data_IF_911382099498
#
_entry.id   IF_911382099498
#
_cell.length_a   1.000
_cell.length_b   1.000
_cell.length_c   1.000
_cell.angle_alpha   90.00
_cell.angle_beta   90.00
_cell.angle_gamma   90.00
#
_symmetry.space_group_name_H-M   'P 1'
#
loop_
_entity.id
_entity.type
_entity.pdbx_description
1 polymer ?
#
# COMPACT_ATOMS: atom_id res chain seq x y z
N UNK A 1 -4.46 54.54 31.52
CA UNK A 1 -4.17 54.38 32.74
C UNK A 1 -3.98 52.52 32.88
N UNK A 2 -2.56 52.25 32.88
CA UNK A 2 -1.83 51.00 32.64
C UNK A 2 -1.50 50.63 34.18
N UNK A 3 -2.01 48.91 33.99
CA UNK A 3 -2.46 48.47 35.16
C UNK A 3 -0.74 47.15 34.55
N UNK A 4 0.06 47.35 35.36
CA UNK A 4 1.47 46.60 35.56
C UNK A 4 0.82 45.10 35.67
N UNK A 5 0.88 44.41 34.53
CA UNK A 5 0.89 42.70 34.71
C UNK A 5 1.93 42.17 35.25
N UNK A 6 1.26 41.04 36.74
CA UNK A 6 2.06 40.46 37.91
C UNK A 6 2.85 39.30 37.15
N UNK A 7 3.82 39.16 37.64
CA UNK A 7 4.88 38.05 37.23
C UNK A 7 4.21 36.27 38.09
N UNK A 8 3.01 36.27 36.90
CA UNK A 8 2.75 34.36 36.71
C UNK A 8 1.28 34.42 36.28
N UNK A 9 0.59 35.62 35.70
CA UNK A 9 -0.94 35.67 35.34
C UNK A 9 -0.61 34.99 34.16
N UNK A 10 -1.49 33.85 33.39
CA UNK A 10 -0.98 33.22 32.41
C UNK A 10 -2.11 34.01 31.55
N UNK A 11 -1.39 34.52 30.46
CA UNK A 11 -1.73 35.37 29.42
C UNK A 11 -2.70 34.55 28.41
N UNK A 12 -4.12 34.74 28.83
CA UNK A 12 -5.58 34.09 28.51
C UNK A 12 -5.81 35.47 27.31
N UNK A 13 -5.51 36.55 27.39
CA UNK A 13 -5.60 37.81 26.04
C UNK A 13 -5.40 37.07 24.82
N UNK A 14 -4.72 36.49 24.75
CA UNK A 14 -4.08 35.74 23.36
C UNK A 14 -5.47 34.41 23.11
N UNK A 15 -6.14 33.73 24.20
CA UNK A 15 -6.81 32.84 23.75
C UNK A 15 -8.68 32.91 23.16
N UNK A 16 -8.70 34.54 24.09
CA UNK A 16 -9.68 35.38 23.95
C UNK A 16 -9.74 36.16 22.88
N UNK A 17 -8.83 36.29 22.15
CA UNK A 17 -8.37 37.83 21.25
C UNK A 17 -7.99 36.50 20.08
N UNK A 18 -7.89 35.30 19.94
CA UNK A 18 -7.95 34.41 18.93
C UNK A 18 -9.78 34.37 18.11
N UNK A 19 -9.54 34.96 17.09
CA UNK A 19 -10.69 34.55 16.32
C UNK A 19 -11.17 33.35 16.03
N UNK A 20 -12.25 33.38 15.99
CA UNK A 20 -13.14 31.30 16.05
C UNK A 20 -12.69 31.34 14.35
N UNK A 21 -12.43 32.01 13.61
CA UNK A 21 -12.45 32.26 11.87
C UNK A 21 -11.22 31.66 12.03
N UNK A 22 -9.80 31.90 12.67
CA UNK A 22 -8.54 31.14 12.86
C UNK A 22 -7.92 30.52 13.59
N UNK A 23 -9.34 29.90 14.25
CA UNK A 23 -9.06 28.26 14.93
C UNK A 23 -9.74 27.25 13.64
N UNK A 24 -10.44 27.82 12.57
CA UNK A 24 -11.07 26.95 11.40
C UNK A 24 -9.96 26.78 10.29
N UNK A 25 -9.02 27.79 10.53
CA UNK A 25 -8.25 27.75 8.94
C UNK A 25 -6.95 26.74 9.16
N UNK A 26 -7.65 25.41 9.99
CA UNK A 26 -6.59 23.97 9.77
C UNK A 26 -6.69 23.95 8.21
N UNK A 27 -4.92 24.07 7.80
CA UNK A 27 -5.27 23.93 6.33
C UNK A 27 -6.25 22.48 5.88
N UNK A 28 -7.04 22.23 5.57
CA UNK A 28 -7.71 21.02 5.09
C UNK A 28 -7.16 20.22 3.98
N UNK A 29 -7.06 18.87 4.12
CA UNK A 29 -6.79 17.95 3.18
C UNK A 29 -6.50 18.33 1.63
N UNK A 30 -8.37 18.62 1.83
CA UNK A 30 -8.85 19.17 0.66
C UNK A 30 -8.10 20.34 -0.35
N UNK A 31 -6.97 21.45 0.79
CA UNK A 31 -6.63 22.05 -0.08
C UNK A 31 -5.19 22.05 -0.01
N UNK A 32 -4.79 20.54 0.12
CA UNK A 32 -3.53 20.42 -0.46
C UNK A 32 -3.05 20.51 -2.12
N UNK A 33 -1.91 20.80 -2.48
CA UNK A 33 -1.93 21.25 -3.90
C UNK A 33 -1.80 19.67 -4.82
N UNK A 34 -2.66 19.06 -5.49
CA UNK A 34 -2.20 17.95 -5.98
C UNK A 34 -1.58 18.21 -7.34
N UNK A 35 -0.48 17.10 -7.57
CA UNK A 35 0.80 17.18 -8.25
C UNK A 35 -0.12 16.97 -9.59
N UNK A 36 0.57 17.74 -10.75
CA UNK A 36 0.02 17.19 -12.07
C UNK A 36 1.14 16.28 -12.82
N UNK A 37 0.22 14.85 -12.73
CA UNK A 37 1.10 13.88 -13.38
C UNK A 37 0.70 13.50 -14.88
N UNK A 38 1.80 13.41 -15.24
CA UNK A 38 1.93 13.42 -17.36
C UNK A 38 2.15 11.47 -17.37
N UNK A 39 1.98 11.17 -18.26
CA UNK A 39 2.01 9.69 -18.95
C UNK A 39 3.75 9.21 -18.55
N UNK A 40 4.40 9.76 -18.71
CA UNK A 40 5.86 9.59 -18.54
C UNK A 40 6.48 9.69 -17.00
N UNK A 41 6.12 9.83 -16.32
CA UNK A 41 6.28 9.92 -14.69
C UNK A 41 6.21 8.56 -14.18
N UNK A 42 5.51 7.82 -14.39
CA UNK A 42 5.94 5.94 -14.25
C UNK A 42 7.29 5.52 -14.47
N UNK A 43 7.45 6.08 -15.47
CA UNK A 43 8.77 5.53 -15.79
C UNK A 43 9.88 6.15 -15.43
N UNK A 44 9.64 7.58 -14.99
CA UNK A 44 11.03 8.37 -14.05
C UNK A 44 11.26 7.81 -12.90
N UNK A 45 9.65 7.07 -12.70
CA UNK A 45 9.52 6.57 -10.68
C UNK A 45 10.38 5.38 -11.24
N UNK A 46 10.51 4.89 -12.03
CA UNK A 46 11.17 3.24 -12.00
C UNK A 46 12.69 3.16 -12.36
N UNK A 47 13.05 4.50 -13.45
CA UNK A 47 14.45 5.01 -13.13
C UNK A 47 15.23 5.59 -12.24
N UNK A 48 14.36 6.29 -11.46
CA UNK A 48 14.35 6.92 -10.30
C UNK A 48 14.90 5.23 -9.26
N UNK A 49 13.89 4.88 -8.66
CA UNK A 49 13.89 3.78 -7.98
C UNK A 49 14.74 2.48 -8.26
N UNK A 50 15.09 2.42 -9.93
CA UNK A 50 16.45 1.76 -10.06
C UNK A 50 17.60 2.10 -9.45
N UNK A 51 17.74 3.71 -9.78
CA UNK A 51 18.88 4.26 -8.71
C UNK A 51 19.38 3.98 -7.27
N UNK A 52 17.92 3.99 -7.10
CA UNK A 52 17.87 3.98 -5.68
C UNK A 52 18.56 2.54 -5.05
N UNK A 53 18.29 2.02 -5.75
CA UNK A 53 18.27 -0.15 -5.32
C UNK A 53 20.14 -0.21 -5.87
N UNK A 54 20.60 0.63 -6.86
CA UNK A 54 21.91 0.46 -7.22
C UNK A 54 22.75 0.99 -6.16
N UNK A 55 22.43 2.19 -5.44
CA UNK A 55 22.73 2.90 -4.32
C UNK A 55 22.83 1.96 -2.98
N UNK A 56 21.96 1.53 -3.05
CA UNK A 56 21.42 0.52 -1.90
C UNK A 56 21.28 -1.34 -1.98
N UNK A 57 22.07 -1.41 -2.57
CA UNK A 57 21.89 -2.85 -2.96
C UNK A 57 21.46 -3.90 -2.10
N UNK A 58 22.31 -3.80 -0.93
CA UNK A 58 22.12 -4.85 0.17
C UNK A 58 21.20 -4.78 0.66
N UNK A 59 20.29 -3.84 0.87
CA UNK A 59 18.88 -3.52 1.58
C UNK A 59 17.74 -3.79 0.34
N UNK A 60 17.84 -3.38 -0.78
CA UNK A 60 17.41 -3.84 -1.89
C UNK A 60 17.32 -5.21 -2.01
N UNK A 61 18.45 -6.28 -2.00
CA UNK A 61 18.35 -7.47 -2.04
C UNK A 61 17.48 -8.25 -0.95
N UNK A 62 17.83 -7.86 0.36
CA UNK A 62 17.45 -8.34 1.33
C UNK A 62 15.62 -8.49 1.31
N UNK A 63 15.17 -7.21 0.35
CA UNK A 63 13.90 -6.92 0.64
C UNK A 63 13.34 -7.93 -0.52
N UNK A 64 13.79 -7.86 -1.58
CA UNK A 64 13.80 -8.55 -2.60
C UNK A 64 13.68 -10.26 -2.26
N UNK A 65 14.49 -10.98 -1.84
CA UNK A 65 14.84 -11.78 -1.15
C UNK A 65 13.46 -12.65 0.00
N UNK A 66 12.64 -11.42 0.66
CA UNK A 66 11.21 -11.40 1.39
C UNK A 66 10.42 -11.83 0.29
N UNK A 67 10.41 -10.99 -1.28
CA UNK A 67 8.94 -11.47 -2.02
C UNK A 67 9.47 -12.41 -2.45
N UNK A 68 10.60 -13.09 -2.81
CA UNK A 68 10.99 -14.44 -3.70
C UNK A 68 10.62 -15.34 -2.62
N UNK A 69 11.05 -15.52 -1.07
CA UNK A 69 10.82 -16.29 -0.44
C UNK A 69 9.04 -16.86 -0.23
N UNK A 70 8.08 -15.37 -0.18
CA UNK A 70 6.47 -15.60 -0.23
C UNK A 70 6.42 -16.13 -1.22
N UNK A 71 6.71 -15.51 -2.24
CA UNK A 71 6.06 -16.05 -3.97
C UNK A 71 6.10 -18.07 -3.95
N UNK A 72 7.50 -17.81 -3.23
CA UNK A 72 7.96 -19.68 -3.31
C UNK A 72 6.78 -19.96 -2.18
N UNK A 73 6.58 -19.77 -0.93
CA UNK A 73 5.70 -20.35 0.38
C UNK A 73 4.16 -20.29 -0.58
N UNK A 74 4.03 -19.59 -1.20
CA UNK A 74 2.64 -19.31 -1.86
C UNK A 74 2.66 -20.84 -2.93
N UNK A 75 3.33 -20.49 -3.81
CA UNK A 75 3.77 -21.91 -4.67
C UNK A 75 3.37 -22.92 -4.00
N UNK A 76 4.71 -23.38 -3.02
CA UNK A 76 4.46 -24.53 -2.11
C UNK A 76 3.26 -24.66 -1.79
N UNK A 77 2.40 -24.28 -0.96
CA UNK A 77 1.40 -24.12 -0.12
C UNK A 77 0.39 -24.55 -1.38
N UNK A 78 0.03 -23.92 -2.29
CA UNK A 78 -0.91 -24.43 -3.84
C UNK A 78 -0.88 -25.81 -4.27
N UNK A 79 1.00 -26.61 -3.85
CA UNK A 79 1.01 -27.23 -4.42
C UNK A 79 0.45 -28.77 -2.97
N UNK A 80 1.23 -28.22 -2.03
CA UNK A 80 0.91 -29.07 -0.65
C UNK A 80 -0.42 -29.05 -0.06
N UNK A 81 -1.15 -28.02 -0.18
CA UNK A 81 -2.66 -27.38 0.65
C UNK A 81 -3.09 -26.34 0.52
N UNK A 82 -3.76 -26.52 -1.02
CA UNK A 82 -4.11 -25.34 -1.82
C UNK A 82 -5.44 -24.74 -1.37
N UNK A 83 -6.20 -25.10 -0.30
CA UNK A 83 -7.14 -24.46 0.67
C UNK A 83 -6.28 -23.34 1.97
N UNK A 84 -5.21 -23.46 2.14
CA UNK A 84 -4.84 -22.44 2.77
C UNK A 84 -3.63 -21.63 1.68
N UNK A 85 -4.07 -21.86 0.54
CA UNK A 85 -3.30 -20.85 -0.33
C UNK A 85 -3.85 -18.94 -0.04
N UNK A 86 -5.31 -19.21 -0.09
CA UNK A 86 -5.93 -17.93 -0.20
C UNK A 86 -6.00 -17.31 1.16
N UNK A 87 -5.74 -17.99 2.22
CA UNK A 87 -5.16 -17.92 3.78
C UNK A 87 -4.02 -16.76 3.86
N UNK A 88 -2.56 -17.62 3.48
CA UNK A 88 -1.65 -17.21 3.18
C UNK A 88 -1.59 -15.78 2.03
N UNK A 89 -2.24 -15.66 1.14
CA UNK A 89 -2.24 -14.33 0.25
C UNK A 89 -2.79 -13.31 1.10
N UNK A 90 -3.80 -13.58 1.93
CA UNK A 90 -4.34 -12.42 2.87
C UNK A 90 -3.23 -12.06 3.46
N UNK A 91 -2.22 -13.03 3.93
CA UNK A 91 -1.27 -12.65 5.29
C UNK A 91 -0.45 -11.95 4.72
N UNK A 92 -0.11 -12.19 3.32
CA UNK A 92 1.20 -11.69 2.61
C UNK A 92 0.54 -10.19 1.96
N UNK A 93 -0.31 -10.14 1.70
CA UNK A 93 -1.21 -8.33 1.20
C UNK A 93 -0.89 -7.80 2.45
N UNK A 94 -1.37 -8.38 3.51
CA UNK A 94 -1.06 -7.49 5.18
C UNK A 94 0.74 -7.00 5.68
N UNK A 95 1.43 -7.79 5.15
CA UNK A 95 2.60 -7.52 5.00
C UNK A 95 3.41 -6.98 4.29
N UNK A 96 2.77 -6.65 3.14
CA UNK A 96 3.28 -5.63 1.44
C UNK A 96 3.22 -4.57 1.94
N UNK A 97 2.71 -3.54 2.86
CA UNK A 97 2.75 -1.90 2.99
C UNK A 97 4.24 -2.42 4.35
N UNK A 98 4.52 -3.19 5.22
CA UNK A 98 5.64 -3.14 6.01
C UNK A 98 6.44 -3.24 5.27
N UNK A 99 7.00 -4.17 4.37
CA UNK A 99 7.83 -4.14 3.25
C UNK A 99 7.82 -2.59 2.48
N UNK A 100 7.24 -2.36 2.04
CA UNK A 100 7.20 -1.32 1.22
C UNK A 100 7.80 0.21 1.99
N UNK A 101 6.89 0.19 2.88
CA UNK A 101 7.79 1.54 4.27
C UNK A 101 8.87 0.99 3.96
N UNK A 102 9.86 -0.06 4.32
CA UNK A 102 11.12 -0.48 4.33
C UNK A 102 12.13 -0.12 3.34
N UNK A 103 11.18 0.07 1.78
CA UNK A 103 11.85 0.43 0.88
C UNK A 103 11.58 1.96 0.67
N UNK A 104 10.51 2.83 0.99
CA UNK A 104 10.35 4.14 1.07
C UNK A 104 11.17 4.85 2.21
N UNK A 105 11.61 4.24 3.05
CA UNK A 105 12.74 4.77 4.03
C UNK A 105 13.37 4.77 3.74
N UNK A 106 14.04 3.85 3.03
CA UNK A 106 15.77 3.74 1.96
C UNK A 106 15.74 5.27 1.15
N UNK A 107 14.97 5.00 0.04
CA UNK A 107 14.49 6.04 -0.66
C UNK A 107 14.36 7.31 -0.14
N UNK A 108 13.46 7.69 0.88
CA UNK A 108 13.48 9.29 1.87
C UNK A 108 15.07 9.50 2.36
N UNK A 109 15.61 8.51 2.89
CA UNK A 109 17.24 8.89 3.10
C UNK A 109 18.21 9.52 2.30
N UNK A 110 18.01 8.40 0.98
CA UNK A 110 19.00 9.09 -0.11
C UNK A 110 18.52 10.18 -0.49
N UNK A 111 17.24 10.37 -0.62
CA UNK A 111 16.93 11.88 -1.32
C UNK A 111 16.81 13.06 -0.17
N UNK A 112 17.09 12.79 0.68
CA UNK A 112 17.35 13.94 2.16
C UNK A 112 19.54 13.55 2.32
N UNK A 113 19.77 12.58 1.24
CA UNK A 113 21.81 12.59 1.88
C UNK A 113 21.62 11.88 2.95
N UNK A 114 20.76 10.87 4.06
CA UNK A 114 20.94 10.91 5.69
C UNK A 114 21.85 9.18 5.49
N UNK A 115 22.53 8.75 6.37
CA UNK A 115 23.14 7.64 6.17
C UNK A 115 22.18 6.32 5.75
N UNK A 116 22.50 5.41 5.43
CA UNK A 116 21.72 4.31 4.84
C UNK A 116 21.82 3.76 6.51
N UNK A 117 20.89 2.81 6.92
CA UNK A 117 20.56 2.14 8.08
C UNK A 117 19.19 0.90 7.98
N UNK A 118 20.35 0.00 7.71
CA UNK A 118 18.93 -1.41 7.60
C UNK A 118 18.14 -1.78 8.73
N UNK A 119 18.22 -1.37 9.91
CA UNK A 119 17.67 -0.97 11.15
C UNK A 119 16.38 -0.25 10.96
N UNK A 120 16.48 1.18 10.24
CA UNK A 120 15.78 2.31 10.54
C UNK A 120 14.93 1.80 8.94
N UNK A 121 15.20 1.40 8.23
CA UNK A 121 13.99 0.70 7.19
C UNK A 121 13.42 -0.73 8.10
N UNK A 122 14.32 -1.22 8.36
CA UNK A 122 12.72 -2.22 9.03
C UNK A 122 12.32 -1.83 10.35
N UNK A 123 12.37 -0.89 10.73
CA UNK A 123 11.65 0.09 12.18
C UNK A 123 10.73 0.79 11.79
N UNK A 124 11.02 1.36 10.47
CA UNK A 124 9.82 2.64 9.69
C UNK A 124 8.78 2.69 10.14
N UNK A 125 7.79 1.49 10.21
CA UNK A 125 6.55 1.32 10.68
C UNK A 125 6.45 1.91 11.87
N UNK A 126 7.39 1.81 13.01
CA UNK A 126 7.04 2.00 14.00
C UNK A 126 6.54 3.71 14.27
N UNK A 127 6.50 4.63 13.35
CA UNK A 127 6.72 5.87 13.07
C UNK A 127 4.92 6.35 12.93
N UNK A 128 4.12 5.16 12.68
CA UNK A 128 2.93 5.23 11.87
C UNK A 128 2.14 4.30 12.31
N UNK A 129 2.22 2.92 13.36
CA UNK A 129 1.75 1.88 13.72
C UNK A 129 0.48 2.28 13.99
N UNK A 130 -0.69 3.19 14.40
CA UNK A 130 -1.76 3.28 14.24
C UNK A 130 -2.46 2.75 13.04
N UNK A 131 -1.89 3.73 12.08
CA UNK A 131 -2.44 4.25 10.50
C UNK A 131 -2.09 2.85 10.13
N UNK A 132 -0.87 2.86 9.76
CA UNK A 132 -1.24 1.37 9.01
C UNK A 132 -1.48 0.14 9.57
N UNK A 133 -2.20 -0.25 11.01
CA UNK A 133 -2.79 -0.75 11.47
C UNK A 133 -4.28 -1.14 10.82
N UNK A 134 -4.84 0.49 11.00
CA UNK A 134 -5.86 0.55 9.67
C UNK A 134 -5.71 0.51 8.38
N UNK A 135 -5.07 0.75 7.97
CA UNK A 135 -4.12 0.44 6.80
C UNK A 135 -4.49 -0.93 6.10
N UNK A 136 -3.55 -1.63 6.90
CA UNK A 136 -3.63 -3.02 7.33
C UNK A 136 -5.17 -3.94 6.99
N UNK A 137 -6.01 -3.07 8.16
CA UNK A 137 -7.52 -3.86 8.04
C UNK A 137 -8.46 -3.22 6.78
N UNK A 138 -8.03 -2.65 6.28
CA UNK A 138 -8.45 -1.87 5.11
C UNK A 138 -8.12 -2.74 4.18
N UNK A 139 -6.97 -3.24 3.91
CA UNK A 139 -6.28 -4.33 2.78
C UNK A 139 -6.84 -5.70 2.95
N UNK A 140 -7.56 -6.27 4.18
CA UNK A 140 -7.87 -6.90 4.79
C UNK A 140 -9.36 -7.22 4.26
N UNK A 141 -10.52 -6.17 4.42
CA UNK A 141 -11.48 -6.14 4.17
C UNK A 141 -11.57 -5.94 2.73
N UNK A 142 -10.53 -5.28 2.07
CA UNK A 142 -10.66 -5.67 0.22
C UNK A 142 -10.22 -7.26 0.09
N UNK A 143 -9.01 -7.36 0.17
CA UNK A 143 -9.02 -8.71 -0.11
C UNK A 143 -10.20 -9.88 0.28
N UNK A 144 -10.80 -10.12 1.38
CA UNK A 144 -12.03 -10.87 1.80
C UNK A 144 -13.12 -10.54 1.14
N UNK A 145 -13.50 -9.31 0.63
CA UNK A 145 -14.35 -8.75 -0.75
C UNK A 145 -13.80 -9.35 -1.97
N UNK A 146 -12.72 -9.50 -2.39
CA UNK A 146 -11.97 -9.70 -3.71
C UNK A 146 -11.79 -11.15 -3.64
N UNK A 147 -11.46 -11.91 -2.90
CA UNK A 147 -11.79 -13.80 -2.55
C UNK A 147 -12.97 -13.98 -2.49
N UNK A 148 -14.27 -13.52 -2.07
CA UNK A 148 -15.97 -13.61 -2.31
C UNK A 148 -16.32 -13.55 -3.41
N UNK A 149 -15.64 -12.39 -4.02
CA UNK A 149 -15.90 -11.80 -5.38
C UNK A 149 -15.60 -12.99 -6.61
N UNK A 150 -14.13 -13.00 -6.47
CA UNK A 150 -13.43 -14.33 -6.85
C UNK A 150 -14.08 -15.90 -7.33
N UNK A 151 -14.61 -15.97 -5.85
CA UNK A 151 -15.37 -17.22 -5.94
C UNK A 151 -16.73 -17.27 -6.58
N UNK A 152 -17.52 -16.07 -6.63
CA UNK A 152 -18.88 -15.79 -7.64
C UNK A 152 -18.74 -16.20 -8.75
N UNK A 153 -17.41 -15.15 -9.38
CA UNK A 153 -17.03 -15.35 -11.04
C UNK A 153 -16.81 -17.01 -11.21
N UNK A 154 -15.89 -17.25 -10.42
CA UNK A 154 -15.85 -18.84 -10.73
C UNK A 154 -17.29 -19.63 -11.24
N UNK A 155 -17.95 -19.43 -10.10
CA UNK A 155 -19.31 -20.46 -10.13
C UNK A 155 -19.96 -20.07 -10.30
N UNK A 156 -20.16 -18.99 -11.62
CA UNK A 156 -21.17 -18.60 -12.49
C UNK A 156 -20.32 -18.42 -13.61
N UNK A 157 -19.18 -19.05 -13.60
CA UNK A 157 -18.23 -19.39 -15.36
C UNK A 157 -18.54 -20.87 -15.26
N UNK A 158 -18.31 -21.55 -14.49
CA UNK A 158 -18.33 -23.29 -14.44
C UNK A 158 -19.09 -24.07 -13.64
N UNK A 159 -20.02 -24.66 -14.29
CA UNK A 159 -20.78 -25.62 -13.47
C UNK A 159 -20.11 -27.09 -12.92
N UNK A 160 -18.62 -26.84 -12.75
CA UNK A 160 -17.88 -27.85 -12.28
C UNK A 160 -16.39 -27.60 -11.82
N UNK A 161 -15.75 -28.86 -11.83
CA UNK A 161 -14.15 -28.32 -11.38
C UNK A 161 -13.49 -28.46 -13.06
N UNK A 162 -13.00 -27.12 -13.29
CA UNK A 162 -12.09 -26.80 -14.55
C UNK A 162 -11.12 -27.45 -14.78
N UNK A 163 -10.91 -28.23 -16.03
CA UNK A 163 -9.61 -28.57 -16.41
C UNK A 163 -8.56 -27.45 -16.64
N UNK A 164 -7.45 -27.29 -15.88
CA UNK A 164 -6.30 -26.46 -15.96
C UNK A 164 -4.94 -27.29 -16.35
N UNK A 165 -5.09 -28.36 -16.57
CA UNK A 165 -3.59 -28.76 -17.00
C UNK A 165 -2.77 -29.00 -18.20
N UNK A 166 -4.55 -28.58 -19.26
CA UNK A 166 -3.91 -28.99 -21.03
C UNK A 166 -3.26 -27.91 -21.34
N UNK A 167 -2.90 -28.10 -22.59
CA UNK A 167 -1.95 -27.36 -23.13
C UNK A 167 -2.68 -25.71 -23.38
N UNK A 168 -2.17 -24.59 -23.66
CA UNK A 168 -2.84 -23.23 -23.60
C UNK A 168 -4.03 -23.22 -24.28
N UNK A 169 -3.68 -23.51 -25.61
CA UNK A 169 -4.97 -23.93 -26.58
C UNK A 169 -6.02 -24.29 -26.42
N UNK A 170 -6.27 -25.66 -25.26
CA UNK A 170 -7.61 -25.66 -25.14
C UNK A 170 -8.35 -24.95 -23.71
N UNK A 171 -7.77 -24.00 -23.57
CA UNK A 171 -7.90 -22.80 -23.08
C UNK A 171 -8.80 -21.78 -23.66
N UNK A 172 -8.23 -21.73 -25.02
CA UNK A 172 -8.79 -20.56 -26.47
C UNK A 172 -10.26 -20.73 -26.16
N UNK A 173 -11.32 -20.69 -25.46
CA UNK A 173 -12.52 -21.42 -25.64
C UNK A 173 -13.20 -19.97 -25.47
N UNK A 174 -14.57 -19.75 -26.04
CA UNK A 174 -15.62 -18.91 -25.88
C UNK A 174 -15.65 -18.44 -24.03
N UNK A 175 -15.91 -19.54 -23.36
CA UNK A 175 -16.23 -20.05 -21.83
C UNK A 175 -15.23 -19.66 -21.38
N UNK A 176 -13.81 -20.19 -21.03
CA UNK A 176 -12.67 -19.43 -20.45
C UNK A 176 -12.52 -18.21 -20.88
N UNK A 177 -12.13 -17.72 -21.92
CA UNK A 177 -12.28 -16.52 -22.44
C UNK A 177 -13.16 -15.01 -21.62
N UNK A 178 -13.97 -15.95 -21.68
CA UNK A 178 -15.30 -14.61 -20.72
C UNK A 178 -14.91 -14.76 -19.34
N UNK A 179 -15.02 -16.15 -18.96
CA UNK A 179 -14.16 -15.90 -17.66
C UNK A 179 -13.25 -15.30 -17.30
N UNK A 180 -12.15 -15.23 -18.11
CA UNK A 180 -10.71 -14.36 -17.58
C UNK A 180 -11.25 -12.92 -18.13
N UNK A 181 -11.83 -12.80 -18.98
CA UNK A 181 -12.63 -11.15 -19.05
C UNK A 181 -13.18 -11.04 -17.86
N UNK A 182 -14.21 -11.56 -17.10
CA UNK A 182 -15.35 -10.91 -16.21
C UNK A 182 -14.28 -11.26 -14.91
N UNK A 183 -13.13 -11.92 -14.76
CA UNK A 183 -12.18 -12.08 -14.00
C UNK A 183 -11.12 -11.10 -13.25
N UNK A 184 -10.23 -10.85 -14.58
CA UNK A 184 -9.82 -9.05 -14.95
C UNK A 184 -10.31 -8.54 -14.69
N UNK A 185 -11.85 -7.97 -15.41
CA UNK A 185 -12.40 -6.80 -15.05
C UNK A 185 -12.93 -6.40 -13.86
N UNK A 186 -13.02 -7.73 -12.56
CA UNK A 186 -13.32 -7.59 -11.43
C UNK A 186 -11.83 -7.54 -10.62
N UNK A 187 -10.75 -7.86 -10.87
CA UNK A 187 -9.71 -8.22 -10.25
C UNK A 187 -9.20 -7.03 -10.26
N UNK A 188 -9.42 -6.05 -11.64
CA UNK A 188 -8.75 -4.35 -11.92
C UNK A 188 -9.85 -3.58 -10.99
N UNK A 189 -10.61 -3.74 -10.85
CA UNK A 189 -11.35 -2.50 -9.87
C UNK A 189 -10.77 -2.89 -8.75
N UNK A 190 -10.76 -4.23 -7.69
CA UNK A 190 -10.14 -4.00 -6.62
C UNK A 190 -8.59 -4.12 -6.77
N UNK A 191 -7.61 -4.15 -7.39
CA UNK A 191 -6.59 -3.49 -7.49
C UNK A 191 -6.33 -1.98 -7.36
N UNK A 192 -7.10 -1.22 -8.43
CA UNK A 192 -7.69 -0.05 -9.24
C UNK A 192 -8.32 0.79 -7.39
N UNK A 193 -9.04 0.12 -6.50
CA UNK A 193 -9.35 0.55 -4.97
C UNK A 193 -8.01 0.41 -4.09
N UNK A 194 -7.09 -0.77 -4.23
CA UNK A 194 -6.17 -1.13 -3.58
C UNK A 194 -4.99 0.33 -4.17
N UNK A 195 -4.70 0.75 -4.96
CA UNK A 195 -3.69 1.22 -5.49
C UNK A 195 -4.15 2.89 -5.24
N UNK A 196 -5.50 2.95 -5.43
CA UNK A 196 -5.94 4.60 -5.05
C UNK A 196 -5.89 4.71 -3.14
N UNK A 197 -5.94 3.83 -2.40
CA UNK A 197 -6.12 3.79 -1.46
C UNK A 197 -4.13 4.42 -1.18
N UNK A 198 -3.21 3.06 -1.45
CA UNK A 198 -2.16 3.01 -0.90
C UNK A 198 -1.47 4.05 -1.60
N UNK A 199 -1.34 4.88 -2.90
CA UNK A 199 -0.78 5.68 -3.12
C UNK A 199 -0.43 6.81 -2.43
N UNK A 200 -1.43 7.11 -2.10
CA UNK A 200 -1.67 8.53 -0.92
C UNK A 200 -1.29 8.31 0.08
N UNK A 201 -1.75 7.39 0.97
CA UNK A 201 -1.87 6.96 2.34
C UNK A 201 -0.29 6.36 2.42
N UNK A 202 0.42 5.72 1.82
CA UNK A 202 2.23 5.21 2.49
C UNK A 202 2.44 6.30 2.09
N UNK A 203 2.86 7.69 1.54
CA UNK A 203 3.50 8.50 1.88
C UNK A 203 3.87 9.58 2.97
N UNK A 204 2.21 9.62 3.21
CA UNK A 204 1.27 10.44 4.22
C UNK A 204 1.90 9.66 5.51
N UNK A 205 1.94 8.53 5.74
CA UNK A 205 2.43 7.64 6.75
C UNK A 205 4.33 7.72 7.07
N UNK A 206 4.63 8.45 5.75
CA UNK A 206 6.39 8.73 5.86
C UNK A 206 6.91 9.86 6.74
N UNK A 207 5.57 10.70 6.21
CA UNK A 207 6.02 12.26 6.36
C UNK A 207 5.61 12.09 8.20
#
# INVERSE_FOLDING_TARGET
MTLASAPGQVDVTAVIEADPADAERRTSVLDMPLAQLSWHDPFEWLSRGWHDFTRAPLIGLFYGACFVLMGWLLAACFHQAPEYTLALSAGFLLLGPFLCLGLYEVSRRLGRGEPLSMWSSLTAWRVSSGQLAIFACVLLVLEMLWGRSAMIVFAISFDGVPDFSGPLSSMMTEEYLTFFAAYMAVGALFAGLIFAFSVISMPMMLD
#
